data_IF_748697920652
#
_entry.id   IF_748697920652
#
_cell.length_a   1.000
_cell.length_b   1.000
_cell.length_c   1.000
_cell.angle_alpha   90.00
_cell.angle_beta   90.00
_cell.angle_gamma   90.00
#
_symmetry.space_group_name_H-M   'P 1'
#
loop_
_entity.id
_entity.type
_entity.pdbx_description
1 polymer ?
#
# COMPACT_ATOMS: atom_id res chain seq x y z
N UNK A 1 2.99 -0.24 5.90
CA UNK A 1 2.95 1.18 4.75
C UNK A 1 2.14 1.85 5.89
N UNK A 2 1.50 2.18 6.71
CA UNK A 2 1.20 3.20 6.98
C UNK A 2 1.49 3.35 8.75
N UNK A 3 1.93 2.87 9.07
CA UNK A 3 2.86 2.75 10.73
C UNK A 3 4.06 3.06 10.89
N UNK A 4 4.41 2.62 9.86
CA UNK A 4 6.29 3.59 9.32
C UNK A 4 6.17 5.16 8.42
N UNK A 5 5.01 4.79 7.66
CA UNK A 5 4.55 6.08 7.28
C UNK A 5 3.89 7.50 8.25
N UNK A 6 3.38 7.12 9.21
CA UNK A 6 2.89 7.66 10.74
C UNK A 6 4.09 7.93 11.44
N UNK A 7 5.21 7.59 11.65
CA UNK A 7 6.37 7.33 12.51
C UNK A 7 7.15 8.80 11.51
N UNK A 8 7.80 8.34 10.28
CA UNK A 8 8.11 9.35 9.85
C UNK A 8 7.70 10.68 9.08
N UNK A 9 6.47 10.69 9.26
CA UNK A 9 5.33 12.04 9.42
C UNK A 9 5.96 12.89 10.45
N UNK A 10 6.20 12.15 11.87
CA UNK A 10 6.42 13.23 12.85
C UNK A 10 7.75 13.34 13.42
N UNK A 11 8.72 12.24 12.98
CA UNK A 11 10.21 12.19 13.66
C UNK A 11 11.05 12.90 12.69
N UNK A 12 11.55 13.92 13.09
CA UNK A 12 12.11 15.73 12.60
C UNK A 12 13.21 15.01 11.56
N UNK A 13 14.57 14.14 11.76
CA UNK A 13 14.90 13.42 11.30
C UNK A 13 14.80 12.64 9.71
N UNK A 14 13.21 12.27 9.78
CA UNK A 14 12.45 11.93 8.72
C UNK A 14 12.18 12.80 7.67
N UNK A 15 11.54 13.49 8.68
CA UNK A 15 10.58 14.85 8.11
C UNK A 15 11.81 15.46 6.94
N UNK A 16 12.63 15.91 7.57
CA UNK A 16 14.25 16.89 6.88
C UNK A 16 14.13 15.86 5.58
N UNK A 17 13.79 14.66 5.11
CA UNK A 17 14.23 14.60 4.45
C UNK A 17 13.48 14.01 3.02
N UNK A 18 12.25 15.17 3.25
CA UNK A 18 11.05 15.35 2.20
C UNK A 18 11.71 16.54 1.20
N UNK A 19 11.31 16.08 -0.11
CA UNK A 19 12.26 16.84 -1.55
C UNK A 19 10.87 18.15 -1.76
N UNK A 20 9.41 17.88 -1.09
CA UNK A 20 8.65 18.83 -1.42
C UNK A 20 7.77 19.23 -0.70
N UNK A 21 7.57 20.31 0.18
CA UNK A 21 6.83 20.87 0.84
C UNK A 21 5.22 20.60 0.30
N UNK A 22 4.52 21.24 1.36
CA UNK A 22 3.28 20.75 1.77
C UNK A 22 2.30 19.42 1.46
N UNK A 23 1.12 18.73 1.13
CA UNK A 23 0.56 18.02 1.02
C UNK A 23 1.61 16.50 0.21
N UNK A 24 2.02 17.42 -0.50
CA UNK A 24 3.09 16.33 -1.44
C UNK A 24 3.97 15.64 -0.70
N UNK A 25 5.14 16.07 0.57
CA UNK A 25 5.74 15.59 1.35
C UNK A 25 5.11 14.48 1.90
N UNK A 26 3.48 14.48 2.30
CA UNK A 26 3.25 13.04 3.19
C UNK A 26 3.12 12.15 1.52
N UNK A 27 3.17 12.55 0.72
CA UNK A 27 2.68 11.49 -0.68
C UNK A 27 4.25 11.09 -0.65
N UNK A 28 5.30 11.73 -0.25
CA UNK A 28 6.26 10.64 -0.94
C UNK A 28 6.29 9.99 0.28
N UNK A 29 6.40 10.16 1.32
CA UNK A 29 6.35 8.98 2.32
C UNK A 29 5.94 7.63 2.37
N UNK A 30 4.20 8.12 2.08
CA UNK A 30 3.40 7.13 1.72
C UNK A 30 3.98 6.55 0.30
N UNK A 31 3.99 7.08 -0.20
CA UNK A 31 4.71 6.04 -2.00
C UNK A 31 5.93 5.23 -1.29
N UNK A 32 7.02 5.89 -0.95
CA UNK A 32 8.31 5.47 -0.29
C UNK A 32 8.01 3.35 0.13
N UNK A 33 6.75 4.07 1.17
CA UNK A 33 6.45 2.59 1.76
C UNK A 33 5.66 2.32 1.62
N UNK A 34 4.55 2.67 0.95
CA UNK A 34 3.85 1.68 -0.10
C UNK A 34 4.46 0.76 -1.34
N UNK A 35 4.99 1.49 -1.71
CA UNK A 35 6.22 1.26 -2.97
C UNK A 35 6.76 -0.46 -2.79
N UNK A 36 8.08 0.14 -1.05
CA UNK A 36 9.03 -0.75 -0.71
C UNK A 36 8.16 -2.13 0.16
N UNK A 37 6.76 -1.97 0.60
CA UNK A 37 6.27 -3.05 0.93
C UNK A 37 5.40 -4.08 0.08
N UNK A 38 5.27 -3.06 -1.15
CA UNK A 38 4.60 -3.68 -2.40
C UNK A 38 5.75 -4.62 -2.96
N UNK A 39 6.53 -4.60 -3.12
CA UNK A 39 7.75 -4.82 -3.51
C UNK A 39 7.89 -4.17 -4.96
N UNK A 40 7.58 -3.39 -4.77
CA UNK A 40 7.45 -2.39 -6.29
C UNK A 40 8.13 -2.23 -7.39
N UNK A 41 9.49 -1.14 -6.40
CA UNK A 41 10.76 -0.95 -6.37
C UNK A 41 10.74 1.11 -7.49
N UNK A 42 9.17 1.73 -7.57
CA UNK A 42 9.27 2.75 -8.09
C UNK A 42 9.09 3.93 -6.98
N UNK A 43 9.68 4.99 -7.06
CA UNK A 43 9.69 6.24 -6.28
C UNK A 43 9.60 7.41 -6.55
N UNK A 44 9.03 8.22 -5.84
CA UNK A 44 8.68 9.86 -6.61
C UNK A 44 10.12 10.37 -6.55
N UNK A 45 11.23 10.20 -6.50
CA UNK A 45 12.94 10.61 -6.64
C UNK A 45 12.56 11.67 -5.66
N UNK A 46 12.11 12.39 -5.12
CA UNK A 46 12.04 13.77 -4.38
C UNK A 46 12.61 13.34 -2.98
N UNK A 47 11.81 12.15 -2.18
CA UNK A 47 12.44 11.58 -0.80
C UNK A 47 13.78 11.33 -0.89
N UNK A 48 15.02 11.69 -0.01
CA UNK A 48 15.95 11.80 0.31
C UNK A 48 16.24 10.33 1.27
N UNK A 49 16.03 9.29 0.50
CA UNK A 49 15.92 7.84 1.20
C UNK A 49 17.20 7.23 1.83
N UNK A 50 18.31 8.04 1.34
CA UNK A 50 20.01 7.15 1.62
C UNK A 50 19.45 7.92 3.22
N UNK A 51 19.47 7.78 4.14
CA UNK A 51 19.36 7.98 5.68
C UNK A 51 19.36 6.50 6.92
N UNK A 52 19.84 6.31 7.11
CA UNK A 52 20.39 5.35 8.67
C UNK A 52 18.21 5.08 8.73
N UNK A 53 17.72 5.95 9.10
CA UNK A 53 16.07 5.40 8.86
C UNK A 53 15.60 5.09 7.91
N UNK A 54 15.27 5.49 6.84
CA UNK A 54 14.74 5.29 5.39
C UNK A 54 15.04 3.88 4.76
N UNK A 55 16.82 3.85 4.70
CA UNK A 55 17.46 2.25 4.56
C UNK A 55 16.91 1.66 5.62
N UNK A 56 16.80 1.62 6.77
CA UNK A 56 16.36 0.56 7.56
C UNK A 56 15.19 0.27 7.55
N UNK A 57 14.16 0.71 7.21
CA UNK A 57 12.49 0.51 7.67
C UNK A 57 12.00 0.59 6.42
N UNK A 58 12.68 1.01 5.17
CA UNK A 58 12.27 0.43 3.73
C UNK A 58 12.69 -1.09 3.54
N UNK A 59 13.92 -1.22 4.03
CA UNK A 59 14.58 -2.24 4.36
C UNK A 59 13.80 -3.28 4.81
N UNK A 60 13.09 -3.04 6.02
CA UNK A 60 12.59 -4.20 7.07
C UNK A 60 10.71 -4.42 6.04
N UNK A 61 10.18 -3.31 5.41
CA UNK A 61 8.90 -3.17 4.71
C UNK A 61 8.77 -4.21 3.64
N UNK A 62 10.19 -3.78 2.90
CA UNK A 62 10.38 -5.06 1.64
C UNK A 62 10.56 -6.49 2.50
N UNK A 63 10.99 -6.85 3.37
CA UNK A 63 11.42 -8.12 3.62
C UNK A 63 10.04 -8.63 4.38
N UNK A 64 9.31 -7.73 5.46
CA UNK A 64 7.98 -7.87 5.75
C UNK A 64 6.92 -8.43 4.08
N UNK A 65 6.60 -7.25 3.34
CA UNK A 65 6.30 -7.19 1.97
C UNK A 65 6.17 -8.56 1.42
N UNK A 66 7.67 -8.93 1.57
CA UNK A 66 7.61 -10.07 0.34
C UNK A 66 7.43 -11.34 1.32
N UNK A 67 8.38 -11.18 2.65
CA UNK A 67 8.48 -13.11 3.53
C UNK A 67 7.21 -12.92 3.83
N UNK A 68 7.05 -12.21 4.73
CA UNK A 68 5.75 -11.93 5.70
C UNK A 68 4.61 -12.53 4.66
N UNK A 69 4.23 -12.21 3.69
CA UNK A 69 3.01 -12.77 2.91
C UNK A 69 3.41 -14.14 2.02
N UNK A 70 4.08 -14.44 2.46
CA UNK A 70 4.88 -15.88 1.37
C UNK A 70 4.65 -16.82 2.46
N UNK A 71 4.85 -16.37 3.92
CA UNK A 71 4.59 -18.09 4.50
C UNK A 71 3.37 -17.94 4.98
N UNK A 72 2.40 -17.07 5.24
CA UNK A 72 0.97 -17.76 5.48
C UNK A 72 0.29 -17.96 4.07
N UNK A 73 0.94 -17.82 2.53
CA UNK A 73 0.32 -17.98 1.28
C UNK A 73 0.52 -19.59 1.09
N UNK A 74 1.65 -20.35 1.74
CA UNK A 74 2.25 -21.49 1.88
C UNK A 74 1.72 -22.62 2.65
N UNK A 75 1.46 -21.81 3.67
CA UNK A 75 0.51 -22.53 4.94
C UNK A 75 -0.70 -22.66 4.21
N UNK A 76 -1.34 -21.75 3.23
CA UNK A 76 -2.61 -22.31 2.94
C UNK A 76 -2.35 -22.86 1.87
N UNK A 77 -1.81 -23.36 0.99
CA UNK A 77 -1.74 -23.82 -0.09
C UNK A 77 -1.38 -25.26 0.47
N UNK A 78 0.13 -25.77 1.14
CA UNK A 78 -0.64 -26.65 2.12
C UNK A 78 -1.74 -27.08 2.71
N UNK A 79 -2.26 -26.51 3.13
CA UNK A 79 -3.99 -26.75 3.68
C UNK A 79 -5.04 -27.05 2.68
N UNK A 80 -4.93 -26.68 1.16
CA UNK A 80 -5.36 -26.62 0.30
C UNK A 80 -5.29 -27.93 -0.31
N UNK A 81 -3.87 -28.23 -0.55
CA UNK A 81 -3.32 -29.52 -1.09
C UNK A 81 -3.91 -30.49 -0.26
N UNK A 82 -4.61 -30.76 0.97
CA UNK A 82 -4.71 -32.00 1.88
C UNK A 82 -6.31 -32.26 1.21
N UNK A 83 -7.04 -31.10 0.93
CA UNK A 83 -8.79 -31.02 0.63
C UNK A 83 -8.67 -31.50 -0.81
N UNK A 84 -9.65 -32.37 -0.61
CA UNK A 84 -10.73 -33.21 -1.52
C UNK A 84 -11.61 -31.85 -2.76
N UNK A 85 -11.08 -32.35 -3.73
CA UNK A 85 -12.32 -31.25 -4.76
C UNK A 85 -13.48 -31.81 -4.57
N UNK A 86 -14.56 -31.15 -4.42
CA UNK A 86 -16.10 -31.45 -4.32
C UNK A 86 -16.54 -31.21 -6.00
N UNK A 87 -17.74 -31.92 -6.27
CA UNK A 87 -18.11 -31.43 -7.41
C UNK A 87 -18.94 -30.67 -7.53
N UNK A 88 -19.08 -29.75 -8.59
CA UNK A 88 -20.42 -28.67 -8.60
C UNK A 88 -21.86 -29.15 -8.01
N UNK A 89 -22.37 -28.15 -7.38
CA UNK A 89 -23.90 -28.64 -6.51
C UNK A 89 -24.71 -27.15 -7.16
N UNK A 90 -26.17 -27.51 -6.58
CA UNK A 90 -26.76 -26.10 -6.84
C UNK A 90 -26.32 -24.82 -6.15
N UNK A 91 -25.79 -25.29 -4.94
CA UNK A 91 -24.97 -24.18 -4.14
C UNK A 91 -24.09 -23.28 -4.86
N UNK A 92 -23.18 -24.27 -5.20
CA UNK A 92 -21.83 -23.47 -6.19
C UNK A 92 -21.92 -22.23 -6.84
N UNK A 93 -21.07 -21.54 -6.39
CA UNK A 93 -21.34 -20.05 -6.82
C UNK A 93 -20.10 -19.73 -8.48
N UNK A 94 -20.90 -19.39 -9.44
CA UNK A 94 -19.53 -19.33 -10.62
C UNK A 94 -18.83 -18.60 -10.65
N UNK A 95 -17.47 -18.79 -10.39
CA UNK A 95 -16.27 -17.75 -10.46
C UNK A 95 -15.60 -17.02 -11.88
N UNK A 96 -16.16 -17.76 -12.70
CA UNK A 96 -15.96 -17.45 -13.85
C UNK A 96 -16.93 -16.30 -15.03
N UNK A 97 -17.50 -15.46 -14.34
CA UNK A 97 -18.78 -14.55 -14.89
C UNK A 97 -18.03 -13.43 -14.68
N UNK A 98 -19.00 -12.04 -15.33
CA UNK A 98 -18.73 -11.39 -15.45
C UNK A 98 -19.66 -10.67 -13.75
N UNK A 99 -20.31 -11.26 -13.12
CA UNK A 99 -21.09 -11.10 -11.53
C UNK A 99 -19.39 -11.28 -10.73
N UNK A 100 -19.02 -12.43 -10.88
CA UNK A 100 -17.78 -12.55 -9.87
C UNK A 100 -16.45 -11.60 -10.08
N UNK A 101 -16.52 -10.86 -11.07
CA UNK A 101 -15.13 -9.94 -11.77
C UNK A 101 -15.75 -8.90 -10.85
N UNK A 102 -16.92 -8.09 -11.14
CA UNK A 102 -17.46 -7.31 -10.70
C UNK A 102 -17.39 -7.16 -9.35
N UNK A 103 -17.65 -8.48 -8.43
CA UNK A 103 -17.77 -9.05 -7.25
C UNK A 103 -16.40 -8.93 -6.40
N UNK A 104 -15.32 -8.95 -7.18
CA UNK A 104 -13.92 -9.62 -6.80
C UNK A 104 -13.41 -8.15 -6.66
N UNK A 105 -13.91 -7.00 -8.42
CA UNK A 105 -13.02 -6.02 -8.36
C UNK A 105 -13.21 -4.63 -7.24
N UNK A 106 -14.96 -5.08 -6.84
CA UNK A 106 -15.50 -4.21 -5.77
C UNK A 106 -14.72 -4.54 -4.10
N UNK A 107 -14.58 -5.67 -4.11
CA UNK A 107 -13.88 -6.20 -2.87
C UNK A 107 -12.78 -5.88 -2.95
N UNK A 108 -11.57 -5.51 -3.64
CA UNK A 108 -10.11 -4.87 -3.78
C UNK A 108 -10.57 -3.74 -3.84
N UNK A 109 -11.45 -2.14 -4.27
CA UNK A 109 -11.19 -1.46 -4.24
C UNK A 109 -11.96 -0.91 -2.62
N UNK A 110 -12.86 -1.08 -2.26
CA UNK A 110 -13.44 -1.53 -0.87
C UNK A 110 -12.61 -1.86 0.25
N UNK A 111 -11.94 -2.11 0.03
CA UNK A 111 -10.75 -2.44 1.04
C UNK A 111 -9.41 -2.04 0.95
N UNK A 112 -9.02 -1.46 -0.13
CA UNK A 112 -8.01 -0.82 -0.31
C UNK A 112 -8.52 0.73 -0.26
N UNK A 113 -9.76 1.33 -0.68
CA UNK A 113 -10.11 2.59 -0.38
C UNK A 113 -10.84 2.65 1.29
N UNK A 114 -10.73 1.94 1.78
CA UNK A 114 -11.24 1.87 3.67
C UNK A 114 -9.63 2.17 4.32
N UNK A 115 -8.93 1.13 3.55
CA UNK A 115 -7.57 0.90 4.45
C UNK A 115 -6.85 2.17 4.17
N UNK A 116 -7.04 2.83 2.94
CA UNK A 116 -5.78 3.66 2.20
C UNK A 116 -6.71 5.76 2.40
N UNK A 117 -7.91 5.69 2.72
CA UNK A 117 -8.43 6.82 2.25
C UNK A 117 -8.09 7.96 2.92
N UNK A 118 -8.20 7.79 4.42
CA UNK A 118 -7.78 9.28 5.64
C UNK A 118 -5.99 9.62 4.55
N UNK A 119 -5.60 8.62 4.34
CA UNK A 119 -4.09 9.13 4.12
C UNK A 119 -3.89 9.69 2.93
N UNK A 120 -4.55 9.57 1.31
CA UNK A 120 -4.68 9.55 0.54
C UNK A 120 -5.54 11.02 0.40
N UNK A 121 -6.61 11.03 1.22
CA UNK A 121 -7.19 12.73 1.46
C UNK A 121 -5.94 13.54 1.75
N UNK A 122 -5.17 13.09 2.79
CA UNK A 122 -3.94 14.27 3.14
C UNK A 122 -3.24 14.45 2.48
N UNK A 123 -2.78 13.51 1.61
CA UNK A 123 -1.60 13.42 0.62
C UNK A 123 -2.02 14.06 -0.60
N UNK A 124 -2.53 13.44 -1.82
CA UNK A 124 -2.76 13.53 -3.19
C UNK A 124 -3.78 14.19 -3.52
N UNK A 125 -4.81 13.69 -2.79
CA UNK A 125 -6.03 14.69 -2.98
C UNK A 125 -6.11 16.43 -2.50
N UNK A 126 -5.67 16.15 -0.92
CA UNK A 126 -5.16 17.39 -0.90
C UNK A 126 -4.74 18.86 -1.42
N UNK A 127 -3.19 18.38 -2.20
CA UNK A 127 -2.98 18.27 -3.48
C UNK A 127 -3.26 18.89 -4.73
N UNK A 128 -4.23 18.14 -5.22
CA UNK A 128 -4.93 18.20 -6.30
C UNK A 128 -5.91 19.96 -5.88
N UNK A 129 -6.19 19.68 -4.47
CA UNK A 129 -7.49 21.12 -4.29
C UNK A 129 -6.35 21.78 -4.28
N UNK A 130 -5.42 22.11 -3.55
CA UNK A 130 -4.43 23.25 -3.31
C UNK A 130 -4.16 23.72 -4.57
N UNK A 131 -3.86 22.96 -5.59
CA UNK A 131 -3.30 23.28 -7.02
C UNK A 131 -4.42 24.28 -7.67
N UNK A 132 -5.73 23.33 -7.81
CA UNK A 132 -7.04 24.47 -8.01
C UNK A 132 -7.42 25.44 -7.87
N UNK A 133 -7.16 25.45 -6.09
CA UNK A 133 -6.83 27.42 -5.71
C UNK A 133 -5.97 27.82 -5.83
N UNK A 134 -4.84 27.96 -6.90
CA UNK A 134 -3.58 28.36 -6.73
C UNK A 134 -2.48 28.63 -5.66
N UNK A 135 -2.97 27.55 -4.34
CA UNK A 135 -1.96 27.60 -3.85
C UNK A 135 -0.34 26.83 -4.15
N UNK A 136 0.64 27.39 -3.70
CA UNK A 136 2.28 27.29 -4.21
C UNK A 136 2.98 26.48 -2.28
N UNK A 137 3.85 25.77 -2.38
CA UNK A 137 4.62 25.49 -1.66
C UNK A 137 5.85 25.51 -1.53
#
# INVERSE_FOLDING_TARGET
ILGFTAVSAILPSAVASIGTPGPHGLSEILYAYASAAGNNGSAFGGLTANTPWYNTTLGIAMLLGRFGYIVPVLAMAGSLAAKTRVEASKGTFPTNTPLFVGLLAAIILIMGGLQFFPALALGPIAEHFAMLAGQTF
#
